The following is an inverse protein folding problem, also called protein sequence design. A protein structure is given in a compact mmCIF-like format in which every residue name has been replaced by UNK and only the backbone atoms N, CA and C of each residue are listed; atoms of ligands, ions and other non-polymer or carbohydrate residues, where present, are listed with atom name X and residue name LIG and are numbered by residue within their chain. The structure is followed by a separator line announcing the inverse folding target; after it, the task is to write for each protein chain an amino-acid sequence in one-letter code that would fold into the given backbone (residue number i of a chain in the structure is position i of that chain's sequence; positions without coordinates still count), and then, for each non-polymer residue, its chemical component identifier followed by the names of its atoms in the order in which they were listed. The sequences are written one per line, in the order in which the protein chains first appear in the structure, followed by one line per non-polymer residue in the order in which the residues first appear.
data_IF_088200774422
#
_entry.id   IF_088200774422
#
_cell.length_a   1.000
_cell.length_b   1.000
_cell.length_c   1.000
_cell.angle_alpha   90.00
_cell.angle_beta   90.00
_cell.angle_gamma   90.00
#
_symmetry.space_group_name_H-M   'P 1'
#
loop_
_entity.id
_entity.type
_entity.pdbx_description
1 polymer ?
#
# COMPACT_ATOMS: atom_id res chain seq x y z
N UNK A 1 -18.88 15.39 11.96
CA UNK A 1 -17.89 14.92 11.17
C UNK A 1 -18.30 14.85 9.89
N UNK A 2 -16.95 14.76 9.30
CA UNK A 2 -16.94 15.18 7.77
C UNK A 2 -16.73 13.63 7.35
N UNK A 3 -17.60 12.27 6.64
CA UNK A 3 -17.22 11.38 6.23
C UNK A 3 -17.76 11.16 4.73
N UNK A 4 -17.23 10.00 3.86
CA UNK A 4 -17.37 9.80 2.59
C UNK A 4 -18.54 8.64 2.29
N UNK A 5 -19.43 9.01 1.63
CA UNK A 5 -20.38 7.67 1.78
C UNK A 5 -20.61 6.98 0.63
N UNK A 6 -20.11 5.83 0.84
CA UNK A 6 -19.99 4.74 -0.48
C UNK A 6 -21.36 3.67 -0.93
N UNK A 7 -21.54 3.72 -1.88
CA UNK A 7 -22.63 3.20 -2.55
C UNK A 7 -23.30 1.72 -1.34
N UNK A 8 -24.59 1.72 -1.67
CA UNK A 8 -25.07 1.21 -0.53
C UNK A 8 -25.01 -0.65 -0.86
N UNK A 9 -24.30 -1.12 -1.62
CA UNK A 9 -23.71 -2.33 -2.25
C UNK A 9 -21.96 -1.99 -2.44
N UNK A 10 -21.54 -1.65 -1.88
CA UNK A 10 -20.09 -1.39 -1.58
C UNK A 10 -19.59 -1.10 -0.24
N UNK A 11 -18.88 -2.10 -0.10
CA UNK A 11 -17.75 -2.17 1.53
C UNK A 11 -16.69 -2.08 1.55
N UNK A 12 -15.98 -1.52 2.22
CA UNK A 12 -14.20 -1.32 2.28
C UNK A 12 -13.71 -2.22 2.72
N UNK A 13 -12.80 -3.17 2.17
CA UNK A 13 -11.81 -4.29 2.08
C UNK A 13 -10.65 -3.64 2.69
N UNK A 14 -10.04 -2.76 2.20
CA UNK A 14 -9.20 -2.26 2.65
C UNK A 14 -8.60 -1.11 2.52
N UNK A 15 -7.86 -0.28 3.24
CA UNK A 15 -7.43 1.13 3.89
C UNK A 15 -6.10 1.13 4.12
N UNK A 16 -4.94 1.79 3.29
CA UNK A 16 -4.28 2.49 3.82
C UNK A 16 -3.62 3.69 3.67
N UNK A 17 -2.52 4.16 3.96
CA UNK A 17 -1.89 5.65 4.37
C UNK A 17 -0.38 5.28 2.91
N UNK A 18 -0.50 6.31 2.46
CA UNK A 18 0.75 6.25 1.62
C UNK A 18 1.10 7.41 0.61
N UNK A 19 2.82 7.56 0.55
CA UNK A 19 3.29 8.58 -0.29
C UNK A 19 3.50 8.86 -1.82
N UNK A 20 2.05 8.87 -2.65
CA UNK A 20 2.12 8.85 -3.87
C UNK A 20 3.23 9.87 -4.59
N UNK A 21 3.82 10.02 -5.92
CA UNK A 21 4.40 10.92 -6.36
C UNK A 21 3.29 11.26 -6.97
N UNK A 22 3.17 12.70 -7.06
CA UNK A 22 2.99 13.83 -8.12
C UNK A 22 3.24 14.72 -8.78
N UNK A 23 2.79 14.87 -9.87
CA UNK A 23 3.44 15.75 -10.98
C UNK A 23 3.23 17.38 -10.28
N UNK A 24 2.61 17.74 -9.54
CA UNK A 24 2.34 19.40 -8.95
C UNK A 24 3.00 20.19 -8.22
N UNK A 25 4.01 19.48 -7.82
CA UNK A 25 4.73 20.03 -6.48
C UNK A 25 6.63 19.82 -6.54
N UNK A 26 7.06 20.35 -6.21
CA UNK A 26 8.38 20.94 -5.86
C UNK A 26 8.80 19.60 -4.78
N UNK A 27 8.17 19.23 -3.97
CA UNK A 27 8.25 18.02 -3.20
C UNK A 27 8.73 16.86 -3.59
N UNK A 28 7.12 16.13 -5.53
CA UNK A 28 6.99 15.57 -5.50
C UNK A 28 6.59 14.08 -4.89
N UNK A 29 6.04 14.05 -3.70
CA UNK A 29 5.05 13.02 -2.82
C UNK A 29 4.12 13.88 -2.04
N UNK A 30 3.10 12.90 -1.96
CA UNK A 30 1.96 13.74 -1.07
C UNK A 30 1.45 12.06 -0.56
N UNK A 31 1.66 12.56 1.07
CA UNK A 31 0.42 11.55 2.10
C UNK A 31 -0.68 11.67 1.43
N UNK A 32 -1.25 10.63 0.96
CA UNK A 32 -2.44 10.45 0.39
C UNK A 32 -3.44 8.90 1.05
N UNK A 33 -4.73 8.86 1.07
CA UNK A 33 -5.03 7.75 1.29
C UNK A 33 -6.01 7.14 0.80
N UNK A 34 -5.61 6.31 0.51
CA UNK A 34 -5.96 5.03 -0.26
C UNK A 34 -7.12 4.06 0.17
N UNK A 35 -8.08 3.87 -0.43
CA UNK A 35 -9.28 3.05 -0.34
C UNK A 35 -9.92 1.71 -0.87
N UNK A 36 -9.75 0.54 -1.08
CA UNK A 36 -10.38 -0.42 -1.80
C UNK A 36 -11.67 -1.21 -1.25
N UNK A 37 -12.25 -0.93 -2.01
CA UNK A 37 -13.88 -1.53 -1.90
C UNK A 37 -14.13 -3.25 -2.41
N UNK A 38 -14.74 -3.45 -1.89
CA UNK A 38 -15.89 -4.77 -2.92
C UNK A 38 -17.09 -4.54 -3.26
N UNK A 39 -17.54 -4.25 -4.47
CA UNK A 39 -19.06 -4.27 -5.02
C UNK A 39 -19.65 -5.66 -5.28
N UNK A 40 -20.81 -6.24 -4.52
CA UNK A 40 -21.25 -7.71 -4.55
C UNK A 40 -22.69 -6.91 -5.04
N UNK A 41 -23.19 -7.73 -6.14
CA UNK A 41 -24.38 -7.82 -6.92
C UNK A 41 -25.08 -8.96 -6.65
N UNK A 42 -24.61 -9.69 -6.19
CA UNK A 42 -25.35 -11.16 -5.74
C UNK A 42 -24.79 -12.28 -6.33
N UNK A 43 -25.20 -13.79 -6.24
CA UNK A 43 -24.84 -15.08 -6.87
C UNK A 43 -24.26 -14.57 -9.15
N UNK A 44 -25.48 -14.16 -9.29
CA UNK A 44 -24.83 -14.14 -11.13
C UNK A 44 -24.36 -13.08 -11.43
N UNK A 45 -23.35 -12.20 -10.47
CA UNK A 45 -22.65 -11.25 -11.03
C UNK A 45 -21.37 -11.29 -10.54
N UNK A 46 -19.96 -11.10 -11.27
CA UNK A 46 -18.47 -11.27 -10.52
C UNK A 46 -18.60 -10.06 -9.97
N UNK A 47 -17.88 -9.69 -8.74
CA UNK A 47 -17.77 -8.79 -7.79
C UNK A 47 -16.68 -8.05 -8.37
N UNK A 48 -17.05 -6.71 -8.31
CA UNK A 48 -16.51 -5.79 -8.92
C UNK A 48 -15.93 -5.18 -7.49
N UNK A 49 -15.15 -3.70 -7.60
CA UNK A 49 -14.52 -3.07 -7.13
C UNK A 49 -14.28 -1.84 -7.25
N UNK A 50 -13.70 -0.84 -6.47
CA UNK A 50 -13.15 0.48 -6.60
C UNK A 50 -12.23 0.85 -5.85
N UNK A 51 -11.27 1.73 -6.56
CA UNK A 51 -10.12 2.18 -5.98
C UNK A 51 -10.02 4.03 -5.84
N UNK A 52 -10.53 3.74 -4.34
CA UNK A 52 -10.33 5.62 -4.43
C UNK A 52 -9.42 6.06 -3.77
N UNK A 53 -8.83 7.29 -4.22
CA UNK A 53 -7.75 7.99 -3.51
C UNK A 53 -8.64 9.45 -2.97
N UNK A 54 -7.90 9.60 -1.69
CA UNK A 54 -8.43 11.06 -0.91
C UNK A 54 -7.06 11.55 -0.59
N UNK A 55 -7.42 13.12 -0.46
CA UNK A 55 -6.52 13.75 0.11
C UNK A 55 -7.02 14.34 1.36
N UNK A 56 -6.26 14.52 2.34
CA UNK A 56 -6.67 15.35 3.80
C UNK A 56 -6.63 16.44 4.18
N UNK A 57 -7.25 17.09 3.98
CA UNK A 57 -6.87 18.99 3.83
C UNK A 57 -7.54 19.18 4.80
N UNK A 58 -6.74 20.54 5.31
CA UNK A 58 -7.02 21.50 6.30
C UNK A 58 -8.42 22.03 5.99
N UNK A 59 -9.59 22.43 6.39
CA UNK A 59 -10.66 23.17 6.07
C UNK A 59 -10.43 24.72 6.42
N UNK A 60 -10.94 25.27 5.68
CA UNK A 60 -10.97 27.00 6.55
C UNK A 60 -12.16 26.88 7.42
N UNK A 61 -11.56 27.44 8.89
CA UNK A 61 -12.64 27.73 9.67
C UNK A 61 -13.05 28.88 9.87
N UNK A 62 -14.54 29.27 9.41
CA UNK A 62 -15.29 30.32 9.54
C UNK A 62 -15.35 30.43 11.02
N UNK A 63 -15.70 31.54 11.49
CA UNK A 63 -15.59 31.79 12.73
C UNK A 63 -16.70 31.47 13.80
N UNK A 64 -17.89 30.90 12.92
CA UNK A 64 -18.70 30.72 13.67
C UNK A 64 -18.60 28.86 13.69
N UNK A 65 -18.21 28.16 13.64
CA UNK A 65 -17.83 26.99 13.26
C UNK A 65 -17.34 26.69 14.89
N UNK A 66 -18.15 26.20 15.63
CA UNK A 66 -17.84 25.66 17.21
C UNK A 66 -16.98 24.06 17.43
N UNK A 67 -17.57 23.53 16.47
CA UNK A 67 -17.13 21.69 16.10
C UNK A 67 -15.63 21.76 15.65
N UNK A 68 -14.72 21.44 16.31
CA UNK A 68 -12.84 21.53 16.11
C UNK A 68 -12.84 20.55 15.14
N UNK A 69 -13.10 19.89 14.25
CA UNK A 69 -12.92 19.40 13.13
C UNK A 69 -12.17 20.03 11.78
N UNK A 70 -11.11 20.34 12.10
CA UNK A 70 -10.20 21.08 10.88
C UNK A 70 -9.72 20.58 9.42
N UNK A 71 -10.14 19.20 9.56
CA UNK A 71 -10.09 17.90 8.56
C UNK A 71 -11.24 17.46 8.27
N UNK A 72 -10.55 17.24 6.39
CA UNK A 72 -12.12 17.06 5.44
C UNK A 72 -10.96 16.05 4.61
N UNK A 73 -11.91 14.88 3.85
CA UNK A 73 -11.55 14.21 3.28
C UNK A 73 -12.09 14.93 1.90
N UNK A 74 -11.01 14.87 0.71
CA UNK A 74 -11.70 15.46 -0.39
C UNK A 74 -11.08 14.23 -1.21
N UNK A 75 -12.18 13.58 -1.86
CA UNK A 75 -11.60 12.67 -3.38
C UNK A 75 -11.21 13.28 -4.41
N UNK A 76 -10.11 12.71 -4.61
CA UNK A 76 -8.77 13.19 -5.71
C UNK A 76 -9.38 11.76 -6.87
N UNK A 77 -9.40 10.47 -6.91
CA UNK A 77 -9.38 10.19 -7.79
C UNK A 77 -10.52 8.53 -7.02
N UNK A 78 -11.76 7.94 -8.11
CA UNK A 78 -12.58 7.19 -8.19
C UNK A 78 -11.95 6.13 -9.15
N UNK A 79 -11.48 5.26 -9.15
CA UNK A 79 -11.56 4.21 -10.56
C UNK A 79 -12.59 2.52 -10.02
N UNK A 80 -13.22 2.33 -11.00
CA UNK A 80 -13.37 0.93 -11.09
C UNK A 80 -12.72 -0.08 -11.33
N UNK A 81 -12.67 -1.06 -10.78
CA UNK A 81 -11.68 -2.24 -10.88
C UNK A 81 -12.37 -3.80 -11.04
N UNK A 82 -11.66 -4.56 -11.83
CA UNK A 82 -12.24 -5.84 -12.26
C UNK A 82 -12.47 -6.74 -11.74
N UNK A 83 -12.02 -6.64 -10.38
CA UNK A 83 -12.36 -7.47 -8.88
C UNK A 83 -12.28 -6.51 -7.71
N UNK A 84 -12.79 -7.27 -6.70
CA UNK A 84 -12.55 -6.74 -5.47
C UNK A 84 -10.99 -6.68 -5.03
N UNK A 85 -11.23 -5.02 -4.11
CA UNK A 85 -9.52 -4.15 -4.00
C UNK A 85 -9.67 -4.98 -2.33
N UNK A 86 -8.82 -5.76 -2.10
CA UNK A 86 -8.56 -6.79 -1.01
C UNK A 86 -7.48 -6.52 -0.19
N UNK A 87 -6.34 -6.06 -0.28
CA UNK A 87 -4.92 -5.39 -0.34
C UNK A 87 -4.53 -4.18 -0.76
N UNK A 88 -3.78 -2.87 0.02
CA UNK A 88 -3.48 -1.73 -0.56
C UNK A 88 -2.05 -1.54 0.00
N UNK A 89 -0.89 -1.07 -0.58
CA UNK A 89 0.28 -0.84 -0.31
C UNK A 89 0.55 0.48 -0.96
N UNK A 90 2.28 0.58 -0.49
CA UNK A 90 2.50 1.88 -1.76
C UNK A 90 4.40 1.69 -1.75
N UNK A 91 4.72 1.93 -3.04
CA UNK A 91 6.01 1.73 -3.11
C UNK A 91 6.87 2.81 -4.02
N UNK A 92 7.94 3.67 -3.64
CA UNK A 92 8.47 4.40 -4.74
C UNK A 92 7.43 5.21 -5.10
N UNK A 93 6.92 5.78 -4.28
CA UNK A 93 6.36 6.69 -5.05
C UNK A 93 4.62 6.44 -5.85
N UNK A 94 4.65 4.97 -6.21
CA UNK A 94 3.16 4.16 -6.50
C UNK A 94 2.53 3.44 -5.54
N UNK A 95 0.96 3.56 -6.22
CA UNK A 95 0.05 2.71 -5.48
C UNK A 95 -0.04 1.35 -5.38
N UNK A 96 0.30 0.40 -4.98
CA UNK A 96 0.31 -0.76 -4.92
C UNK A 96 -1.53 -1.43 -4.59
N UNK A 97 -2.06 -2.56 -5.30
CA UNK A 97 -3.37 -2.90 -5.62
C UNK A 97 -3.40 -4.17 -5.55
N UNK A 98 -4.19 -5.00 -4.39
CA UNK A 98 -4.59 -6.09 -4.75
C UNK A 98 -5.67 -6.51 -5.55
N UNK A 99 -6.00 -6.74 -6.92
CA UNK A 99 -7.39 -6.45 -7.23
C UNK A 99 -7.80 -7.87 -8.16
N UNK A 100 -8.43 -8.46 -7.28
CA UNK A 100 -8.82 -10.20 -7.45
C UNK A 100 -7.87 -11.12 -7.40
N UNK A 101 -7.24 -11.35 -8.90
CA UNK A 101 -6.32 -12.24 -8.95
C UNK A 101 -4.81 -11.55 -9.74
N UNK A 102 -4.64 -10.20 -9.59
CA UNK A 102 -3.61 -9.31 -9.67
C UNK A 102 -3.21 -9.06 -8.77
N UNK A 103 -2.17 -8.63 -8.86
CA UNK A 103 -1.51 -7.60 -8.36
C UNK A 103 -1.07 -6.12 -9.20
N UNK A 104 -1.35 -4.90 -8.68
CA UNK A 104 -1.44 -3.57 -9.87
C UNK A 104 -0.55 -2.76 -9.12
N UNK A 105 0.51 -2.05 -9.73
CA UNK A 105 1.59 -1.12 -9.48
C UNK A 105 1.00 0.20 -10.31
N UNK A 106 0.45 1.31 -9.74
CA UNK A 106 0.24 2.11 -10.07
C UNK A 106 0.41 3.66 -10.10
N UNK A 107 0.25 4.22 -11.17
CA UNK A 107 1.09 5.61 -11.32
C UNK A 107 -0.03 6.61 -10.98
N UNK A 108 -0.18 7.55 -10.17
CA UNK A 108 -1.34 9.17 -10.12
C UNK A 108 -1.05 9.88 -11.00
N UNK A 109 -1.32 10.29 -12.05
CA UNK A 109 -1.41 11.06 -13.04
C UNK A 109 -2.17 12.27 -12.89
N UNK A 110 -1.46 13.58 -12.63
CA UNK A 110 -2.59 14.73 -12.83
C UNK A 110 -3.65 15.05 -11.18
N UNK A 111 -3.23 13.87 -10.53
CA UNK A 111 -3.89 13.79 -9.44
C UNK A 111 -5.98 13.33 -9.25
N UNK A 112 -5.91 13.08 -10.53
CA UNK A 112 -6.98 12.53 -11.10
C UNK A 112 -7.40 11.00 -11.65
N UNK A 113 -6.07 10.34 -11.71
CA UNK A 113 -6.29 8.87 -12.75
C UNK A 113 -5.43 8.18 -12.16
N UNK A 114 -5.64 6.78 -11.95
CA UNK A 114 -4.69 5.88 -11.69
C UNK A 114 -4.25 5.26 -12.98
N UNK A 115 -2.89 5.20 -13.64
CA UNK A 115 -2.25 4.52 -14.45
C UNK A 115 -1.69 3.27 -13.86
N UNK A 116 -1.99 1.90 -14.58
CA UNK A 116 -1.75 0.50 -14.32
C UNK A 116 0.14 0.65 -15.02
N UNK A 117 1.38 0.83 -14.19
CA UNK A 117 2.33 0.68 -14.82
C UNK A 117 3.41 -0.20 -14.64
N UNK A 118 2.82 -1.42 -14.06
CA UNK A 118 3.28 -2.87 -13.66
C UNK A 118 1.63 -3.71 -13.18
N UNK A 119 2.11 -4.96 -13.73
CA UNK A 119 1.03 -5.99 -12.88
C UNK A 119 1.66 -7.02 -12.75
N UNK A 120 1.42 -8.35 -11.91
CA UNK A 120 1.78 -9.13 -11.27
C UNK A 120 0.39 -10.39 -11.29
N UNK A 121 -0.05 -11.28 -11.79
CA UNK A 121 -0.96 -12.55 -11.86
C UNK A 121 -0.34 -13.10 -10.68
N UNK A 122 -1.39 -12.72 -9.22
CA UNK A 122 -1.23 -13.49 -8.28
C UNK A 122 -2.61 -14.66 -7.91
N UNK A 123 -1.92 -16.16 -6.91
CA UNK A 123 -2.93 -16.94 -7.31
C UNK A 123 -4.26 -17.38 -7.11
N UNK A 124 -4.77 -16.24 -5.77
CA UNK A 124 -6.10 -16.17 -5.84
C UNK A 124 -6.62 -14.62 -4.47
N UNK A 125 -5.90 -14.78 -2.98
CA UNK A 125 -6.33 -13.75 -2.30
C UNK A 125 -6.23 -13.23 -1.78
N UNK A 126 -5.18 -12.12 -1.94
CA UNK A 126 -4.11 -11.15 -1.62
C UNK A 126 -4.49 -10.76 -0.60
N UNK A 127 -4.49 -10.86 0.63
CA UNK A 127 -4.95 -10.63 2.06
C UNK A 127 -4.29 -9.46 2.83
N UNK A 128 -2.86 -9.17 2.52
CA UNK A 128 -1.91 -8.21 2.67
C UNK A 128 -0.97 -8.11 2.07
N UNK A 129 -0.27 -6.91 2.24
CA UNK A 129 0.74 -6.08 1.21
C UNK A 129 1.53 -5.66 2.37
N UNK A 130 3.30 -6.15 2.69
CA UNK A 130 3.92 -5.77 3.16
C UNK A 130 5.47 -5.26 2.48
N UNK A 131 5.79 -3.50 2.35
CA UNK A 131 6.52 -3.36 2.01
C UNK A 131 8.51 -3.29 2.62
N UNK A 132 9.39 -4.02 1.88
CA UNK A 132 10.86 -3.36 2.57
C UNK A 132 11.58 -3.01 1.50
N UNK A 133 11.62 -1.80 1.68
CA UNK A 133 12.31 -1.02 0.50
C UNK A 133 11.67 -1.73 -1.17
N UNK A 134 12.68 -2.04 -2.24
CA UNK A 134 11.86 -2.48 -3.05
C UNK A 134 11.21 -3.69 -3.56
N UNK A 135 10.90 -4.79 -2.56
CA UNK A 135 10.55 -5.78 -1.91
C UNK A 135 9.22 -5.62 -1.00
N UNK A 136 8.14 -6.82 -1.90
CA UNK A 136 6.58 -6.68 -1.44
C UNK A 136 6.67 -7.88 -0.82
N UNK A 137 6.33 -8.30 0.64
CA UNK A 137 5.37 -9.31 0.42
C UNK A 137 4.33 -9.46 1.23
N UNK A 138 3.85 -10.65 -0.09
CA UNK A 138 2.12 -10.56 -0.35
C UNK A 138 1.69 -11.94 0.77
N UNK A 139 1.10 -12.11 1.27
CA UNK A 139 0.05 -12.73 2.15
C UNK A 139 -1.17 -13.34 1.13
N UNK A 140 -1.17 -14.69 0.85
CA UNK A 140 -2.17 -15.20 -0.10
C UNK A 140 -3.23 -15.77 1.19
N UNK A 141 -4.33 -15.55 1.15
CA UNK A 141 -5.64 -16.62 2.23
C UNK A 141 -5.36 -18.15 2.13
N UNK A 142 -5.32 -18.32 0.71
CA UNK A 142 -4.94 -19.59 0.34
C UNK A 142 -3.38 -20.56 -0.12
N UNK A 143 -2.84 -19.10 -0.30
CA UNK A 143 -0.82 -20.19 -1.00
C UNK A 143 0.14 -19.77 -0.47
N UNK A 144 -0.10 -19.47 0.91
CA UNK A 144 0.58 -18.72 2.12
C UNK A 144 1.09 -17.23 1.58
N UNK A 145 3.11 -17.11 1.65
CA UNK A 145 3.35 -15.79 1.17
C UNK A 145 4.31 -16.13 0.29
N UNK A 146 4.24 -14.58 -0.48
CA UNK A 146 4.54 -14.02 -1.90
C UNK A 146 5.81 -13.49 -1.43
N UNK A 147 7.29 -13.53 -2.39
CA UNK A 147 7.90 -12.13 -2.23
C UNK A 147 8.22 -11.85 -3.76
N UNK A 148 7.98 -10.61 -3.81
CA UNK A 148 7.93 -10.24 -5.47
C UNK A 148 8.82 -9.21 -4.81
N UNK A 149 9.53 -8.30 -6.05
CA UNK A 149 10.07 -7.56 -6.45
C UNK A 149 10.29 -6.85 -7.31
N UNK A 150 10.02 -5.15 -7.04
CA UNK A 150 9.64 -3.96 -8.27
C UNK A 150 10.68 -3.38 -8.55
N UNK A 151 10.88 -3.49 -10.41
CA UNK A 151 12.02 -2.75 -11.00
C UNK A 151 11.39 -1.70 -11.42
N UNK A 152 11.70 -0.82 -11.54
CA UNK A 152 11.12 0.60 -11.83
C UNK A 152 11.49 0.92 -13.54
N UNK A 153 12.76 0.24 -14.11
CA UNK A 153 13.40 0.75 -15.36
C UNK A 153 13.35 -0.76 -15.89
N UNK A 154 12.93 -1.57 -16.75
CA UNK A 154 11.86 -1.26 -17.15
C UNK A 154 10.32 -1.57 -16.33
N UNK A 155 9.39 -0.84 -15.47
CA UNK A 155 8.50 -0.95 -14.51
C UNK A 155 8.04 -2.12 -14.73
N UNK A 156 8.33 -3.50 -13.74
CA UNK A 156 8.16 -4.77 -13.25
C UNK A 156 7.95 -5.35 -12.41
N UNK A 157 7.22 -6.30 -12.26
CA UNK A 157 7.12 -6.91 -11.06
C UNK A 157 7.76 -8.58 -11.17
N UNK A 158 8.77 -8.89 -10.30
CA UNK A 158 9.16 -10.18 -10.61
C UNK A 158 9.19 -11.03 -9.14
N UNK A 159 8.39 -12.06 -9.29
CA UNK A 159 8.20 -12.90 -8.58
C UNK A 159 10.21 -13.65 -8.16
N UNK A 160 10.10 -13.76 -6.99
CA UNK A 160 11.63 -13.95 -6.51
C UNK A 160 11.32 -15.73 -5.91
N UNK A 161 10.31 -15.54 -5.14
CA UNK A 161 9.82 -16.83 -4.29
C UNK A 161 8.44 -16.59 -3.47
N UNK A 162 7.95 -18.09 -3.16
CA UNK A 162 6.77 -18.01 -2.99
C UNK A 162 6.95 -19.44 -1.78
N UNK A 163 6.31 -19.26 -0.62
CA UNK A 163 5.92 -20.60 0.16
C UNK A 163 5.25 -21.67 -0.71
N UNK A 164 5.46 -22.47 -0.64
CA UNK A 164 4.38 -24.06 -1.11
C UNK A 164 3.75 -24.93 0.09
N UNK A 165 3.70 -24.08 1.33
CA UNK A 165 3.00 -24.84 2.22
C UNK A 165 1.99 -23.78 2.45
N UNK A 166 1.15 -24.91 2.27
CA UNK A 166 -0.61 -24.79 2.29
C UNK A 166 -1.48 -23.83 3.37
N UNK A 167 -0.49 -22.86 3.89
CA UNK A 167 -1.21 -22.03 4.70
C UNK A 167 -2.24 -20.91 4.53
N UNK A 168 -3.04 -20.63 5.23
CA UNK A 168 -4.28 -19.48 5.54
C UNK A 168 -3.22 -18.60 5.96
N UNK A 169 -3.07 -17.29 5.15
CA UNK A 169 -1.87 -16.62 5.86
C UNK A 169 -3.20 -14.87 5.71
N UNK A 170 -3.51 -14.57 6.78
CA UNK A 170 -4.60 -13.07 6.49
C UNK A 170 -3.61 -11.88 6.86
N UNK A 171 -2.45 -12.09 7.26
CA UNK A 171 -1.48 -11.01 7.35
C UNK A 171 -0.03 -11.23 7.74
N UNK A 172 0.88 -10.71 7.61
CA UNK A 172 2.55 -11.18 7.34
C UNK A 172 3.35 -9.71 7.61
N UNK A 173 4.60 -10.16 7.88
CA UNK A 173 5.11 -8.83 8.43
C UNK A 173 6.88 -9.63 8.14
N UNK A 174 7.69 -8.21 7.82
CA UNK A 174 9.09 -9.01 7.41
C UNK A 174 9.79 -8.69 9.04
N UNK A 175 10.28 -9.20 9.91
CA UNK A 175 11.03 -9.44 11.10
C UNK A 175 12.48 -9.10 10.23
N UNK A 176 12.76 -7.85 10.40
CA UNK A 176 14.36 -7.24 10.20
C UNK A 176 14.79 -7.00 11.80
N UNK A 177 15.89 -8.36 11.46
CA UNK A 177 16.93 -8.26 12.88
C UNK A 177 17.77 -6.96 12.97
N UNK A 178 17.55 -6.71 14.75
CA UNK A 178 18.52 -5.29 14.64
C UNK A 178 19.76 -5.80 14.46
N UNK A 179 19.96 -4.35 13.24
CA UNK A 179 21.41 -4.37 12.66
C UNK A 179 22.65 -5.01 14.05
N UNK A 180 23.61 -6.29 13.53
CA UNK A 180 24.92 -6.40 14.60
C UNK A 180 25.04 -4.78 14.26
N UNK A 181 25.02 -4.58 15.79
CA UNK A 181 26.11 -3.14 15.66
C UNK A 181 27.34 -3.10 15.75
N UNK A 182 28.25 -3.13 15.35
CA UNK A 182 29.75 -3.17 15.23
C UNK A 182 30.26 -3.43 16.84
N UNK A 183 30.71 -4.73 16.86
CA UNK A 183 31.19 -5.30 18.51
C UNK A 183 32.67 -4.26 18.41
N UNK A 184 32.35 -3.24 19.37
CA UNK A 184 33.42 -2.16 19.49
C UNK A 184 34.76 -3.70 20.18
N UNK A 185 35.98 -3.56 19.42
CA UNK A 185 36.71 -4.25 19.48
C UNK A 185 37.55 -4.01 20.61
N UNK A 186 37.92 -5.32 21.56
CA UNK A 186 38.47 -4.46 22.83
C UNK A 186 39.44 -3.85 22.61
N UNK A 187 39.77 -2.54 23.05
CA UNK A 187 40.37 -1.38 23.50
C UNK A 187 41.64 -2.20 24.24
N UNK A 188 42.69 -2.42 23.26
CA UNK A 188 44.17 -2.91 23.89
C UNK A 188 44.63 -1.82 24.49
N UNK A 189 44.49 -1.37 25.50
CA UNK A 189 45.37 -0.46 26.06
C UNK A 189 46.86 -1.19 26.63
N UNK A 190 47.79 -0.52 25.22
CA UNK A 190 49.18 -0.79 26.15
C UNK A 190 49.48 -0.12 27.07
N UNK A 191 49.57 -0.86 28.47
CA UNK A 191 50.52 -0.22 29.42
C UNK A 191 51.83 0.20 29.11
N UNK A 192 52.86 0.71 28.91
CA UNK A 192 54.19 0.76 28.83
C UNK A 192 54.33 1.51 30.26
N UNK A 193 55.18 -0.14 31.13
CA UNK A 193 55.63 0.70 32.17
C UNK A 193 57.07 0.64 32.26
N UNK A 194 57.70 2.00 31.99
CA UNK A 194 59.12 2.63 31.89
C UNK A 194 59.62 2.13 33.82
N UNK A 195 60.52 0.87 33.31
CA UNK A 195 61.91 1.52 34.35
C UNK A 195 63.22 1.16 33.75
#
# INVERSE_FOLDING_TARGET
MHGYEFAANETVCALHTGALDTQDRASGRRELVLVGTVSAYGEDRTAAGHMYVFDVIEAVRYADDRDGDSLRLRLLCREEMRGPVTALGDMNGYAIAAVGQKLLVRSLEHMEWLVTVAFLDTAYYTSDIQRVKNYLLLTDYHRGAWFVVFQEEPAQLHLLGRDHYPARLVAGGPLVPPGRGARGGPDRGGGRGGA
#
